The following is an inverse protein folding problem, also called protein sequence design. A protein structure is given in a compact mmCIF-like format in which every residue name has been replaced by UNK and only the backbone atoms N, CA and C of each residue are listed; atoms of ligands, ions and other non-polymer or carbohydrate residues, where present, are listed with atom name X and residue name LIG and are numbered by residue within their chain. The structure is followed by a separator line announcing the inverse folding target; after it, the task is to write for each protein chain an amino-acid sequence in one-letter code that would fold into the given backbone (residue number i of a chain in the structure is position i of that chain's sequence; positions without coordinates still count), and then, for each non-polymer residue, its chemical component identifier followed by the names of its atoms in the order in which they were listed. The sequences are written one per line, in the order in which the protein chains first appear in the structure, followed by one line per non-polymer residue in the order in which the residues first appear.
data_IF_023814698028
#
_entry.id   IF_023814698028
#
_cell.length_a   1.000
_cell.length_b   1.000
_cell.length_c   1.000
_cell.angle_alpha   90.00
_cell.angle_beta   90.00
_cell.angle_gamma   90.00
#
_symmetry.space_group_name_H-M   'P 1'
#
loop_
_entity.id
_entity.type
_entity.pdbx_description
1 polymer ?
#
# COMPACT_ATOMS: atom_id res chain seq x y z
N UNK A 1 0.71 -13.50 -0.08
CA UNK A 1 0.84 -13.79 1.10
C UNK A 1 2.24 -13.95 1.63
N UNK A 2 2.99 -12.91 2.77
CA UNK A 2 3.89 -12.98 3.83
C UNK A 2 4.01 -13.62 5.11
N UNK A 3 5.05 -13.78 5.54
CA UNK A 3 4.90 -14.05 7.00
C UNK A 3 5.17 -12.51 7.79
N UNK A 4 5.49 -12.46 8.80
CA UNK A 4 5.48 -11.30 9.49
C UNK A 4 6.04 -11.55 10.43
N UNK A 5 7.40 -11.54 10.94
CA UNK A 5 8.43 -12.16 11.59
C UNK A 5 8.79 -11.26 12.98
N UNK A 6 8.25 -10.92 14.23
CA UNK A 6 8.58 -10.30 14.97
C UNK A 6 8.04 -10.45 16.99
N UNK A 7 8.07 -9.56 17.57
CA UNK A 7 7.93 -9.57 18.89
C UNK A 7 6.50 -9.97 19.45
N UNK A 8 5.51 -10.55 18.42
CA UNK A 8 4.31 -11.02 18.70
C UNK A 8 4.44 -12.61 18.45
N UNK A 9 5.54 -13.06 17.75
CA UNK A 9 5.52 -13.84 17.03
C UNK A 9 5.08 -13.64 15.18
N UNK A 10 4.80 -14.81 14.69
CA UNK A 10 4.80 -15.02 13.38
C UNK A 10 3.26 -14.43 12.96
N UNK A 11 2.69 -13.48 12.20
CA UNK A 11 1.25 -12.87 11.56
C UNK A 11 1.61 -13.35 9.98
N UNK A 12 0.94 -13.77 9.68
CA UNK A 12 0.52 -13.97 8.29
C UNK A 12 -0.44 -12.63 7.93
N UNK A 13 0.44 -11.97 6.95
CA UNK A 13 -0.14 -10.55 6.47
C UNK A 13 -0.55 -10.89 4.91
N UNK A 14 -1.39 -10.57 4.60
CA UNK A 14 -1.50 -10.56 2.93
C UNK A 14 -2.03 -9.03 2.76
N UNK A 15 -1.47 -9.03 0.74
CA UNK A 15 -1.60 -7.72 0.28
C UNK A 15 -2.89 -8.19 -0.97
N UNK A 16 -3.84 -7.18 -1.07
CA UNK A 16 -4.98 -7.82 -1.71
C UNK A 16 -4.89 -6.48 -3.09
N UNK A 17 -5.15 -6.66 -3.99
CA UNK A 17 -5.21 -5.93 -5.66
C UNK A 17 -6.67 -6.55 -5.91
N UNK A 18 -7.71 -5.15 -5.36
CA UNK A 18 -9.12 -5.47 -6.00
C UNK A 18 -9.50 -4.68 -6.83
N UNK A 19 -9.93 -5.02 -8.06
CA UNK A 19 -10.62 -3.97 -8.95
C UNK A 19 -12.01 -2.95 -8.18
N UNK A 20 -11.62 -1.77 -9.01
CA UNK A 20 -12.54 -0.80 -8.59
C UNK A 20 -13.32 -0.53 -9.61
N UNK A 21 -14.80 0.60 -9.34
CA UNK A 21 -15.10 0.89 -10.42
C UNK A 21 -14.65 0.77 -11.37
N UNK A 22 -13.56 1.57 -11.78
CA UNK A 22 -12.51 2.30 -12.43
C UNK A 22 -11.87 1.02 -13.08
N UNK A 23 -11.91 0.43 -14.44
CA UNK A 23 -11.64 -0.87 -14.83
C UNK A 23 -9.87 -0.92 -14.94
N UNK A 24 -9.68 -0.15 -14.82
CA UNK A 24 -7.90 0.44 -15.09
C UNK A 24 -7.46 0.29 -13.38
N UNK A 25 -7.95 0.73 -12.85
CA UNK A 25 -8.04 1.13 -11.47
C UNK A 25 -8.21 0.12 -10.21
N UNK A 26 -7.16 -0.46 -9.71
CA UNK A 26 -7.05 -1.66 -8.41
C UNK A 26 -6.93 -0.77 -6.81
N UNK A 27 -7.51 -1.05 -6.08
CA UNK A 27 -7.72 -0.68 -4.49
C UNK A 27 -6.32 -1.52 -4.14
N UNK A 28 -5.08 -0.59 -3.25
CA UNK A 28 -4.42 -1.85 -2.83
C UNK A 28 -4.83 -1.96 -1.21
N UNK A 29 -4.93 -3.14 -0.78
CA UNK A 29 -5.24 -3.65 0.69
C UNK A 29 -4.40 -4.51 1.12
N UNK A 30 -3.71 -4.35 2.54
CA UNK A 30 -3.28 -5.23 3.25
C UNK A 30 -3.79 -5.25 4.85
N UNK A 31 -3.45 -6.42 5.13
CA UNK A 31 -4.20 -6.69 6.49
C UNK A 31 -3.10 -7.94 6.96
N UNK A 32 -3.69 -8.36 8.27
CA UNK A 32 -3.80 -9.56 9.10
C UNK A 32 -4.79 -10.59 8.53
N UNK A 33 -3.95 -11.88 8.47
CA UNK A 33 -4.71 -13.01 7.69
C UNK A 33 -4.84 -13.72 8.84
N UNK A 34 -5.98 -14.17 9.47
CA UNK A 34 -6.24 -15.30 9.91
C UNK A 34 -6.52 -16.34 9.48
N UNK A 35 -6.06 -17.84 9.67
CA UNK A 35 -5.93 -18.85 8.96
C UNK A 35 -7.46 -19.87 9.16
N UNK A 36 -7.73 -19.72 10.57
CA UNK A 36 -8.79 -20.55 11.01
C UNK A 36 -10.26 -20.04 10.50
N UNK A 37 -10.32 -18.34 10.36
CA UNK A 37 -11.51 -17.62 9.68
C UNK A 37 -11.26 -17.67 8.27
N UNK A 38 -10.32 -17.57 7.83
CA UNK A 38 -9.87 -17.19 6.40
C UNK A 38 -9.84 -15.58 6.13
N UNK A 39 -10.23 -14.99 7.17
CA UNK A 39 -10.68 -13.25 6.99
C UNK A 39 -8.98 -12.63 6.70
N UNK A 40 -8.81 -11.48 6.67
CA UNK A 40 -8.25 -10.47 6.46
C UNK A 40 -8.73 -9.08 7.13
N UNK A 41 -8.20 -8.88 8.24
CA UNK A 41 -8.02 -7.81 9.20
C UNK A 41 -7.47 -6.77 8.74
N UNK A 42 -7.67 -5.66 7.59
CA UNK A 42 -7.16 -4.75 7.48
C UNK A 42 -6.68 -3.41 8.46
N UNK A 43 -7.82 -3.50 9.65
CA UNK A 43 -7.70 -2.66 10.50
C UNK A 43 -7.07 -2.86 11.60
N UNK A 44 -6.76 -4.10 11.86
CA UNK A 44 -5.71 -4.31 12.86
C UNK A 44 -3.80 -4.05 12.85
N UNK A 45 -4.17 -3.51 14.25
CA UNK A 45 -2.66 -3.13 14.42
C UNK A 45 -1.86 -4.02 15.22
N UNK A 46 -1.04 -4.66 14.59
CA UNK A 46 -0.53 -6.11 15.15
C UNK A 46 0.34 -5.55 15.92
N UNK A 47 1.12 -4.58 15.98
CA UNK A 47 2.76 -4.02 16.66
C UNK A 47 3.57 -4.84 16.97
N UNK A 48 3.82 -5.51 15.66
CA UNK A 48 4.83 -6.82 15.66
C UNK A 48 6.14 -6.52 15.49
N UNK A 49 6.81 -4.59 15.76
CA UNK A 49 7.77 -4.70 15.59
C UNK A 49 8.62 -4.31 14.30
N UNK A 50 7.97 -4.84 13.01
CA UNK A 50 8.59 -5.22 11.63
C UNK A 50 8.21 -4.68 10.55
N UNK A 51 7.68 -3.27 11.16
CA UNK A 51 6.49 -2.30 10.26
C UNK A 51 7.32 -1.86 9.23
N UNK A 52 8.76 -1.70 8.85
CA UNK A 52 9.76 -1.40 8.04
C UNK A 52 10.01 -2.28 7.11
N UNK A 53 9.93 -3.31 7.24
CA UNK A 53 10.05 -4.62 6.08
C UNK A 53 8.53 -4.90 5.87
N UNK A 54 7.52 -4.60 6.48
CA UNK A 54 6.17 -4.93 5.73
C UNK A 54 5.93 -3.87 5.00
N UNK A 55 6.51 -2.16 5.20
CA UNK A 55 6.13 -1.59 4.10
C UNK A 55 6.91 -1.78 3.09
N UNK A 56 8.39 -2.33 3.02
CA UNK A 56 9.54 -2.89 2.05
C UNK A 56 8.54 -3.95 1.60
N UNK A 57 8.08 -4.86 1.55
CA UNK A 57 7.14 -5.66 0.91
C UNK A 57 5.91 -5.20 0.26
N UNK A 58 5.14 -4.47 0.72
CA UNK A 58 4.17 -4.18 0.06
C UNK A 58 4.53 -2.92 -1.02
N UNK A 59 5.79 -2.51 -0.81
CA UNK A 59 5.95 -1.49 -2.18
C UNK A 59 6.63 -2.63 -2.71
N UNK A 60 7.63 -3.68 -2.98
CA UNK A 60 8.19 -4.54 -3.57
C UNK A 60 6.75 -5.12 -4.40
N UNK A 61 5.49 -5.39 -3.81
CA UNK A 61 4.58 -6.37 -4.38
C UNK A 61 4.21 -4.99 -5.29
N UNK A 62 3.51 -3.77 -5.45
CA UNK A 62 3.22 -2.63 -6.40
C UNK A 62 4.05 -2.56 -7.04
N UNK A 63 5.61 -2.93 -7.46
CA UNK A 63 6.15 -2.75 -8.52
C UNK A 63 5.95 -3.62 -9.21
N UNK A 64 6.17 -5.08 -8.77
CA UNK A 64 6.10 -6.45 -9.32
C UNK A 64 4.40 -6.45 -9.90
N UNK A 65 3.49 -6.02 -9.31
CA UNK A 65 2.20 -5.52 -9.82
C UNK A 65 1.95 -5.13 -11.13
N UNK A 66 2.84 -3.56 -11.14
CA UNK A 66 2.61 -2.94 -12.46
C UNK A 66 3.78 -3.12 -13.96
N UNK A 67 4.41 -4.26 -13.19
CA UNK A 67 5.44 -5.03 -14.52
C UNK A 67 4.58 -5.92 -14.79
N UNK A 68 3.40 -6.57 -14.25
CA UNK A 68 2.98 -7.43 -14.59
C UNK A 68 1.35 -7.05 -15.65
N UNK A 69 1.32 -5.73 -14.83
CA UNK A 69 0.11 -4.78 -15.33
C UNK A 69 0.18 -3.49 -15.89
N UNK A 70 1.10 -3.27 -16.76
CA UNK A 70 1.31 -2.10 -17.12
C UNK A 70 0.55 -0.66 -17.57
N UNK A 71 -0.69 -0.85 -17.77
CA UNK A 71 -1.84 -0.24 -17.78
C UNK A 71 -2.30 -0.22 -16.46
N UNK A 72 -2.48 -0.65 -15.51
CA UNK A 72 -3.28 -0.37 -14.54
C UNK A 72 -2.16 0.85 -13.33
N UNK A 73 -3.91 1.73 -12.48
CA UNK A 73 -3.21 2.53 -11.67
C UNK A 73 -2.98 1.70 -10.15
N UNK A 74 -2.57 2.01 -9.17
CA UNK A 74 -3.05 0.98 -8.22
C UNK A 74 -3.15 2.53 -7.13
N UNK A 75 -4.43 2.12 -6.56
CA UNK A 75 -5.30 3.05 -5.34
C UNK A 75 -4.87 2.84 -4.22
N UNK A 76 -4.44 3.83 -3.31
CA UNK A 76 -4.05 2.87 -1.63
C UNK A 76 -5.16 4.44 -0.65
N UNK A 77 -5.93 3.93 -0.04
CA UNK A 77 -6.34 4.60 1.25
C UNK A 77 -6.73 3.80 1.96
N UNK A 78 -6.04 4.71 3.39
CA UNK A 78 -6.37 4.00 4.56
C UNK A 78 -7.37 3.76 5.07
N UNK A 79 -8.72 2.41 5.53
CA UNK A 79 -9.67 2.80 7.07
C UNK A 79 -10.03 4.05 7.69
N UNK A 80 -8.58 4.67 8.05
CA UNK A 80 -8.15 5.80 8.92
C UNK A 80 -6.96 6.31 8.30
N UNK A 81 -6.99 7.89 9.30
CA UNK A 81 -6.06 8.95 9.15
C UNK A 81 -4.97 8.03 9.06
N UNK A 82 -4.65 7.25 10.22
CA UNK A 82 -3.06 6.42 10.69
C UNK A 82 -2.77 5.34 9.81
N UNK A 83 -4.02 4.83 8.93
CA UNK A 83 -3.56 3.89 7.88
C UNK A 83 -2.81 4.30 6.68
N UNK A 84 -4.25 5.47 6.04
CA UNK A 84 -3.26 6.97 5.24
C UNK A 84 -1.96 6.90 5.39
N UNK A 85 -1.58 7.37 6.59
CA UNK A 85 -0.11 7.60 7.00
C UNK A 85 0.74 6.81 6.73
N UNK A 86 0.38 5.20 7.19
CA UNK A 86 1.15 4.22 7.03
C UNK A 86 1.77 3.93 5.48
N UNK A 87 0.60 4.10 4.63
CA UNK A 87 0.80 4.07 3.47
C UNK A 87 1.81 5.07 2.67
N UNK A 88 1.58 6.25 2.99
CA UNK A 88 2.12 7.19 2.87
C UNK A 88 4.24 7.29 3.20
N UNK A 89 3.92 6.63 4.55
CA UNK A 89 5.57 6.71 4.84
C UNK A 89 6.08 5.37 4.24
N UNK A 90 5.79 4.49 3.61
CA UNK A 90 5.69 3.63 2.28
C UNK A 90 6.59 4.49 1.26
N UNK A 91 5.38 5.02 0.65
CA UNK A 91 5.61 5.39 -0.48
C UNK A 91 6.51 6.68 -0.48
N UNK A 92 7.16 7.09 0.62
CA UNK A 92 8.39 8.17 1.09
C UNK A 92 9.45 7.31 1.19
N UNK A 93 9.20 6.14 1.55
CA UNK A 93 10.69 5.54 1.95
C UNK A 93 11.24 5.18 0.33
N UNK A 94 10.44 4.34 -0.40
CA UNK A 94 10.57 3.81 -1.68
C UNK A 94 10.57 4.67 -2.69
N UNK A 95 10.45 6.29 -2.65
CA UNK A 95 9.91 7.13 -3.79
C UNK A 95 11.04 6.85 -4.63
N UNK A 96 11.88 7.21 -4.63
CA UNK A 96 13.13 7.04 -5.28
C UNK A 96 12.78 6.36 -6.28
N UNK A 97 12.90 5.56 -5.58
CA UNK A 97 13.00 3.48 -6.62
C UNK A 97 11.29 4.00 -7.59
N UNK A 98 10.35 3.55 -6.80
CA UNK A 98 8.85 3.79 -7.68
C UNK A 98 9.07 5.02 -8.75
N UNK A 99 9.59 5.99 -8.43
CA UNK A 99 9.72 7.33 -9.62
C UNK A 99 10.27 7.33 -10.39
N UNK A 100 11.35 5.97 -10.48
CA UNK A 100 12.11 5.82 -12.14
C UNK A 100 11.17 5.33 -12.95
N UNK A 101 9.91 4.95 -12.65
CA UNK A 101 9.40 4.06 -13.61
C UNK A 101 7.44 4.29 -13.73
N UNK A 102 7.20 4.63 -12.12
CA UNK A 102 6.06 5.31 -12.44
C UNK A 102 5.60 6.88 -11.80
N UNK A 103 4.50 6.86 -11.77
CA UNK A 103 4.33 8.30 -11.68
C UNK A 103 3.75 7.79 -10.40
N UNK A 104 3.78 9.07 -9.24
CA UNK A 104 3.57 9.09 -7.91
C UNK A 104 2.16 10.09 -8.05
N UNK A 105 1.10 9.96 -7.48
CA UNK A 105 0.73 11.34 -7.34
C UNK A 105 -0.61 11.42 -5.71
N UNK A 106 -0.80 12.29 -5.03
CA UNK A 106 -1.79 12.04 -4.00
C UNK A 106 -2.68 13.13 -4.42
N UNK A 107 -3.66 12.84 -3.17
CA UNK A 107 -5.11 13.54 -3.37
C UNK A 107 -5.12 14.44 -1.96
N UNK A 108 -5.42 15.55 -2.02
CA UNK A 108 -5.65 16.03 -0.77
C UNK A 108 -6.56 17.83 -1.08
N UNK A 109 -7.48 18.02 -0.18
CA UNK A 109 -7.85 18.62 0.07
C UNK A 109 -8.94 19.24 -1.59
N UNK A 110 -9.49 17.75 -2.39
CA UNK A 110 -10.14 17.44 -3.19
C UNK A 110 -9.53 17.23 -4.91
N UNK A 111 -8.27 17.65 -4.95
CA UNK A 111 -7.49 17.48 -5.75
C UNK A 111 -6.49 16.54 -6.11
N UNK A 112 -6.07 15.78 -7.47
CA UNK A 112 -5.05 14.67 -7.46
C UNK A 112 -3.96 15.65 -7.89
N UNK A 113 -2.63 15.46 -7.08
CA UNK A 113 -1.57 16.14 -7.64
C UNK A 113 -0.48 15.45 -7.65
N UNK A 114 0.84 15.37 -7.88
CA UNK A 114 2.15 15.23 -8.11
C UNK A 114 2.24 15.03 -6.19
N UNK A 115 2.91 13.72 -6.13
CA UNK A 115 3.08 13.06 -4.91
C UNK A 115 3.85 13.87 -4.31
N UNK A 116 4.31 15.06 -3.48
CA UNK A 116 5.27 15.84 -2.72
C UNK A 116 5.86 14.89 -1.38
N UNK A 117 6.73 14.62 -0.81
CA UNK A 117 7.51 14.19 0.41
C UNK A 117 7.37 15.54 1.36
N UNK A 118 6.48 15.24 2.42
CA UNK A 118 6.34 16.40 3.61
C UNK A 118 5.30 16.56 3.65
N UNK A 119 3.82 16.46 2.71
CA UNK A 119 2.80 17.17 2.40
C UNK A 119 2.03 15.73 3.26
N UNK A 120 0.56 16.16 3.06
CA UNK A 120 -0.05 15.27 4.20
C UNK A 120 -1.65 14.92 3.12
N UNK A 121 -2.00 13.59 2.54
CA UNK A 121 -2.30 12.85 1.75
C UNK A 121 -3.93 12.10 2.22
N UNK A 122 -4.83 12.00 1.50
CA UNK A 122 -5.85 11.69 1.93
C UNK A 122 -5.89 9.82 0.98
N UNK A 123 -5.29 10.33 -0.19
CA UNK A 123 -5.13 8.98 -1.04
C UNK A 123 -3.76 9.15 -2.01
N UNK A 124 -3.62 7.74 -2.32
CA UNK A 124 -2.36 7.84 -3.24
C UNK A 124 -3.13 7.54 -4.56
N UNK A 125 -2.16 7.72 -5.78
CA UNK A 125 -2.62 6.66 -7.19
C UNK A 125 -1.11 6.67 -7.36
N UNK A 126 -0.51 5.48 -7.87
CA UNK A 126 0.60 4.58 -8.66
C UNK A 126 0.38 4.28 -9.75
N UNK A 127 0.97 4.90 -11.35
CA UNK A 127 0.52 4.21 -12.16
C UNK A 127 2.03 4.22 -13.17
N UNK A 128 1.81 3.41 -14.36
CA UNK A 128 3.31 3.70 -14.82
C UNK A 128 3.55 4.93 -15.82
N UNK A 129 4.33 5.17 -16.16
CA UNK A 129 4.84 6.44 -16.70
C UNK A 129 4.63 6.15 -18.79
#
# INVERSE_FOLDING_TARGET
MFVSVGEQGNIIKVVEYALTRNPEEYNLAFGDYDPVTGEVDDQVKSGNGDRDKVLATVSATVIDFLEWYPDATIFAKGSSRARTRTYQMGINRFREEISREHNLFGFTDGIWETFEPNKAYEAFRIKRR
#
